data_IF_405148264481
#
_entry.id   IF_405148264481
#
_cell.length_a   1.000
_cell.length_b   1.000
_cell.length_c   1.000
_cell.angle_alpha   90.00
_cell.angle_beta   90.00
_cell.angle_gamma   90.00
#
_symmetry.space_group_name_H-M   'P 1'
#
loop_
_entity.id
_entity.type
_entity.pdbx_description
1 polymer ?
#
# COMPACT_ATOMS: atom_id res chain seq x y z
N UNK A 1 -48.94 35.37 32.10
CA UNK A 1 -48.18 34.88 32.95
C UNK A 1 -48.32 33.49 33.49
N UNK A 2 -47.55 32.20 33.36
CA UNK A 2 -47.62 30.82 32.82
C UNK A 2 -46.76 30.03 31.46
N UNK A 3 -46.28 29.85 31.22
CA UNK A 3 -45.52 29.21 30.51
C UNK A 3 -44.70 27.58 31.19
N UNK A 4 -44.95 26.63 30.94
CA UNK A 4 -44.80 25.26 31.54
C UNK A 4 -45.54 24.46 30.53
N UNK A 5 -44.60 23.40 29.69
CA UNK A 5 -43.00 22.87 29.87
C UNK A 5 -42.86 22.17 28.95
N UNK A 6 -41.89 22.62 28.16
CA UNK A 6 -41.62 21.53 27.29
C UNK A 6 -40.16 21.15 27.25
N UNK A 7 -40.51 19.78 27.99
CA UNK A 7 -39.04 18.97 28.16
C UNK A 7 -38.65 18.29 27.11
N UNK A 8 -36.95 19.20 26.81
CA UNK A 8 -36.01 18.59 26.18
C UNK A 8 -35.30 17.18 25.89
N UNK A 9 -36.35 16.61 24.90
CA UNK A 9 -35.67 15.34 24.52
C UNK A 9 -34.31 15.30 24.00
N UNK A 10 -33.43 15.44 24.84
CA UNK A 10 -32.10 15.55 24.57
C UNK A 10 -31.74 14.20 24.49
N UNK A 11 -32.07 13.50 23.56
CA UNK A 11 -31.25 12.04 23.15
C UNK A 11 -30.01 12.43 22.71
N UNK A 12 -29.10 11.80 24.20
CA UNK A 12 -27.74 11.73 23.80
C UNK A 12 -27.21 11.17 22.42
N UNK A 13 -26.68 11.66 21.70
CA UNK A 13 -25.67 10.86 20.48
C UNK A 13 -24.43 10.65 21.15
N UNK A 14 -24.35 9.98 21.69
CA UNK A 14 -23.29 9.11 22.48
C UNK A 14 -21.94 8.47 21.44
N UNK A 15 -20.84 8.34 21.75
CA UNK A 15 -19.51 8.12 21.26
C UNK A 15 -19.77 6.99 20.59
N UNK A 16 -21.09 6.20 19.88
CA UNK A 16 -20.63 4.96 19.05
C UNK A 16 -20.36 5.43 17.24
N UNK A 17 -20.21 6.73 17.52
CA UNK A 17 -19.51 7.01 16.01
C UNK A 17 -18.45 7.16 15.83
N UNK A 18 -17.53 7.56 16.70
CA UNK A 18 -16.15 7.59 16.47
C UNK A 18 -15.67 6.14 16.56
N UNK A 19 -15.93 5.27 16.88
CA UNK A 19 -15.66 3.56 17.16
C UNK A 19 -15.87 2.99 15.71
N UNK A 20 -17.01 3.10 15.13
CA UNK A 20 -17.02 2.84 13.58
C UNK A 20 -16.46 3.51 12.61
N UNK A 21 -16.06 4.53 12.37
CA UNK A 21 -15.48 5.60 11.45
C UNK A 21 -13.79 5.18 11.78
N UNK A 22 -12.78 4.71 12.65
CA UNK A 22 -11.63 4.41 12.83
C UNK A 22 -11.30 2.80 12.52
N UNK A 23 -13.09 1.78 13.04
CA UNK A 23 -12.41 0.42 12.32
C UNK A 23 -12.58 0.98 10.74
N UNK A 24 -13.46 1.37 10.34
CA UNK A 24 -13.41 1.21 8.59
C UNK A 24 -11.81 1.87 7.89
N UNK A 25 -11.48 2.43 8.70
CA UNK A 25 -9.79 3.32 8.31
C UNK A 25 -9.29 1.99 8.56
N UNK A 26 -9.26 1.47 9.31
CA UNK A 26 -8.13 0.33 9.47
C UNK A 26 -8.24 -0.88 8.20
N UNK A 27 -9.89 -1.28 8.16
CA UNK A 27 -10.12 -2.50 7.52
C UNK A 27 -9.48 -2.11 6.05
N UNK A 28 -9.76 -1.17 5.22
CA UNK A 28 -9.41 -0.17 4.01
C UNK A 28 -7.88 -0.30 4.06
N UNK A 29 -7.05 -0.13 5.24
CA UNK A 29 -5.94 0.01 5.05
C UNK A 29 -5.05 -1.32 5.27
N UNK A 30 -6.12 -2.44 5.64
CA UNK A 30 -5.47 -3.53 5.65
C UNK A 30 -5.88 -4.47 4.42
N UNK A 31 -6.70 -3.78 3.81
CA UNK A 31 -7.10 -4.54 2.60
C UNK A 31 -6.00 -4.72 1.42
N UNK A 32 -4.79 -4.54 1.36
CA UNK A 32 -4.34 -4.87 0.26
C UNK A 32 -2.98 -5.97 1.33
N UNK A 33 -2.59 -5.93 2.58
CA UNK A 33 -2.43 -6.83 2.99
C UNK A 33 -2.83 -8.06 2.82
N UNK A 34 -4.13 -8.04 3.48
CA UNK A 34 -5.24 -9.05 3.15
C UNK A 34 -4.99 -9.62 1.34
N UNK A 35 -5.33 -8.88 0.60
CA UNK A 35 -4.84 -9.33 -0.45
C UNK A 35 -3.75 -10.07 -0.83
N UNK A 36 -2.34 -10.08 -0.30
CA UNK A 36 -1.31 -10.23 -0.43
C UNK A 36 -1.26 -12.14 0.35
N UNK A 37 -1.75 -12.21 1.25
CA UNK A 37 -1.91 -13.12 2.13
C UNK A 37 -2.81 -13.86 1.69
N UNK A 38 -3.93 -13.85 1.19
CA UNK A 38 -4.51 -14.39 0.05
C UNK A 38 -4.19 -15.25 -0.69
N UNK A 39 -3.39 -14.26 -1.54
CA UNK A 39 -2.36 -14.63 -2.85
C UNK A 39 -1.25 -15.66 -2.35
N UNK A 40 -0.91 -15.12 -1.25
CA UNK A 40 0.24 -16.22 -0.90
C UNK A 40 -0.87 -17.66 0.02
N UNK A 41 -1.62 -17.78 0.28
CA UNK A 41 -2.56 -18.84 0.86
C UNK A 41 -2.60 -19.72 -0.17
N UNK A 42 -3.16 -19.14 -1.43
CA UNK A 42 -3.67 -19.70 -2.57
C UNK A 42 -3.10 -20.34 -3.25
N UNK A 43 -1.75 -20.12 -3.53
CA UNK A 43 -0.47 -20.22 -3.81
C UNK A 43 0.08 -21.61 -3.25
N UNK A 44 0.00 -21.67 -1.92
CA UNK A 44 -0.16 -22.74 -0.88
C UNK A 44 -1.24 -23.55 -0.99
N UNK A 45 -2.28 -23.52 -0.99
CA UNK A 45 -3.34 -23.99 -1.57
C UNK A 45 -3.73 -25.25 -2.92
N UNK A 46 -3.13 -24.36 -3.62
CA UNK A 46 -3.15 -24.76 -5.41
C UNK A 46 -1.60 -25.64 -5.60
N UNK A 47 -0.66 -25.65 -4.65
CA UNK A 47 0.94 -26.08 -4.53
C UNK A 47 1.48 -25.67 -6.34
N UNK A 48 1.02 -24.13 -6.15
CA UNK A 48 1.59 -23.29 -7.39
C UNK A 48 2.94 -23.45 -7.72
N UNK A 49 3.57 -23.73 -8.30
CA UNK A 49 5.17 -24.05 -7.99
C UNK A 49 5.59 -23.88 -9.37
N UNK A 50 6.81 -23.99 -10.12
CA UNK A 50 7.41 -23.51 -10.88
C UNK A 50 7.10 -25.44 -12.19
N UNK A 51 6.61 -25.88 -11.80
CA UNK A 51 6.23 -27.17 -12.59
C UNK A 51 5.28 -27.41 -12.86
N UNK A 52 4.19 -26.21 -12.28
CA UNK A 52 3.05 -26.11 -12.70
C UNK A 52 2.90 -25.85 -14.62
N UNK A 53 1.83 -25.98 -15.27
CA UNK A 53 1.76 -26.47 -16.54
C UNK A 53 1.26 -24.35 -16.74
N UNK A 54 2.79 -23.90 -17.46
CA UNK A 54 2.64 -22.74 -17.88
C UNK A 54 3.22 -22.11 -19.51
N UNK A 55 2.43 -21.63 -20.22
CA UNK A 55 2.73 -21.35 -21.82
C UNK A 55 4.34 -20.96 -22.22
N UNK A 56 5.38 -22.00 -22.66
CA UNK A 56 6.96 -21.36 -22.75
C UNK A 56 6.88 -19.28 -22.57
N UNK A 57 6.62 -19.50 -23.19
CA UNK A 57 6.71 -17.66 -23.43
C UNK A 57 6.30 -17.05 -22.07
N UNK A 58 5.98 -17.96 -21.63
CA UNK A 58 5.34 -16.68 -19.72
C UNK A 58 6.08 -17.13 -18.67
N UNK A 59 6.40 -18.74 -18.93
CA UNK A 59 7.69 -18.74 -17.94
C UNK A 59 9.07 -18.62 -17.97
N UNK A 60 9.03 -18.18 -19.27
CA UNK A 60 10.26 -17.04 -19.90
C UNK A 60 10.31 -16.03 -18.99
N UNK A 61 9.20 -15.21 -19.32
CA UNK A 61 9.21 -14.01 -18.63
C UNK A 61 8.61 -13.64 -17.13
N UNK A 62 8.57 -14.96 -16.32
CA UNK A 62 8.35 -14.36 -14.94
C UNK A 62 9.32 -15.70 -13.78
N UNK A 63 9.98 -17.09 -14.58
CA UNK A 63 10.47 -17.87 -14.08
C UNK A 63 12.34 -17.67 -14.28
N UNK A 64 12.66 -16.78 -13.37
CA UNK A 64 13.78 -15.95 -14.01
C UNK A 64 14.79 -15.81 -12.22
N UNK A 65 16.35 -15.30 -12.46
CA UNK A 65 16.68 -15.19 -11.12
C UNK A 65 16.14 -14.31 -9.97
N UNK A 66 14.96 -13.09 -10.69
CA UNK A 66 14.18 -12.37 -9.06
C UNK A 66 13.74 -12.70 -8.74
N UNK A 67 12.79 -14.51 -9.40
CA UNK A 67 11.25 -14.28 -8.76
C UNK A 67 11.95 -15.91 -7.54
N UNK A 68 13.43 -16.20 -8.09
CA UNK A 68 14.08 -17.45 -7.45
C UNK A 68 14.45 -16.62 -6.15
N UNK A 69 15.38 -15.47 -6.53
CA UNK A 69 16.09 -14.36 -5.30
C UNK A 69 15.55 -14.02 -4.69
N UNK A 70 14.18 -13.18 -5.20
CA UNK A 70 13.37 -12.47 -4.16
C UNK A 70 11.99 -12.62 -4.50
N UNK A 71 11.31 -14.02 -4.33
CA UNK A 71 9.79 -14.51 -4.18
C UNK A 71 8.96 -13.83 -2.99
N UNK A 72 9.10 -13.06 -2.31
CA UNK A 72 8.37 -12.37 -1.53
C UNK A 72 7.63 -10.78 -2.40
N UNK A 73 8.48 -10.20 -3.84
CA UNK A 73 7.99 -9.65 -4.36
C UNK A 73 6.87 -9.64 -5.18
N UNK A 74 6.36 -10.85 -5.46
CA UNK A 74 5.43 -11.80 -6.03
C UNK A 74 3.87 -10.91 -5.01
N UNK A 75 3.77 -10.76 -3.74
CA UNK A 75 3.14 -10.88 -3.40
C UNK A 75 3.06 -9.51 -2.81
N UNK A 76 4.55 -8.76 -2.94
CA UNK A 76 4.24 -7.01 -3.07
C UNK A 76 3.89 -6.41 -3.96
N UNK A 77 3.84 -6.81 -5.02
CA UNK A 77 2.98 -6.84 -6.27
C UNK A 77 1.80 -6.75 -5.96
N UNK A 78 1.26 -7.50 -5.92
CA UNK A 78 -0.04 -8.04 -5.42
C UNK A 78 -0.53 -6.92 -4.14
N UNK A 79 0.28 -6.72 -3.36
CA UNK A 79 0.13 -5.59 -2.21
C UNK A 79 -0.44 -4.54 -3.16
N UNK A 80 1.07 -4.03 -3.98
CA UNK A 80 0.94 -3.01 -5.01
C UNK A 80 -0.80 -2.61 -5.33
N UNK A 81 -1.11 -3.31 -6.16
CA UNK A 81 -2.24 -3.54 -7.16
C UNK A 81 -3.44 -3.44 -6.31
N UNK A 82 -3.40 -4.06 -4.91
CA UNK A 82 -4.62 -4.38 -4.26
C UNK A 82 -4.62 -2.32 -3.58
N UNK A 83 -3.44 -1.80 -3.36
CA UNK A 83 -4.01 -0.32 -3.06
C UNK A 83 -4.11 0.52 -3.78
N UNK A 84 -3.64 0.41 -4.65
CA UNK A 84 -4.31 1.39 -6.27
C UNK A 84 -6.16 0.97 -6.23
N UNK A 85 -6.28 -0.15 -6.43
CA UNK A 85 -7.96 -0.87 -6.36
C UNK A 85 -8.69 -0.22 -5.27
N UNK A 86 -7.70 0.09 -4.04
CA UNK A 86 -8.47 0.21 -2.77
C UNK A 86 -8.28 1.86 -2.85
N UNK A 87 -7.31 2.55 -3.52
CA UNK A 87 -7.69 4.31 -3.65
C UNK A 87 -8.35 4.29 -4.38
N UNK A 88 -8.83 3.91 -5.86
CA UNK A 88 -9.84 3.93 -6.55
C UNK A 88 -11.08 3.47 -6.16
N UNK A 89 -11.67 2.87 -5.71
CA UNK A 89 -12.75 2.45 -4.38
C UNK A 89 -13.16 3.37 -3.51
N UNK A 90 -12.29 3.66 -2.70
CA UNK A 90 -12.80 4.52 -1.79
C UNK A 90 -13.27 5.92 -1.88
N UNK A 91 -14.04 6.62 -1.33
CA UNK A 91 -14.75 7.83 -1.71
C UNK A 91 -13.57 8.88 -1.81
N UNK A 92 -14.18 9.99 -3.24
CA UNK A 92 -13.11 10.68 -3.74
C UNK A 92 -13.88 11.82 -4.21
N UNK A 93 -13.02 13.09 -4.63
CA UNK A 93 -14.14 14.08 -5.52
C UNK A 93 -13.75 14.20 -6.67
N UNK A 94 -13.28 13.13 -7.26
CA UNK A 94 -13.48 12.42 -8.63
C UNK A 94 -14.26 11.66 -9.18
N UNK A 95 -14.74 12.22 -10.33
CA UNK A 95 -16.15 11.08 -11.44
C UNK A 95 -15.52 9.97 -10.78
N UNK A 96 -16.76 8.99 -11.43
CA UNK A 96 -16.13 7.29 -11.21
C UNK A 96 -15.06 6.98 -12.60
N UNK A 97 -15.62 7.45 -13.76
CA UNK A 97 -14.67 7.34 -14.91
C UNK A 97 -13.54 7.92 -14.63
N UNK A 98 -13.19 8.98 -14.05
CA UNK A 98 -11.90 9.70 -14.10
C UNK A 98 -10.82 8.61 -12.84
N UNK A 99 -11.67 7.98 -12.09
CA UNK A 99 -10.95 7.45 -10.81
C UNK A 99 -10.76 5.96 -11.79
N UNK A 100 -11.50 5.33 -12.16
CA UNK A 100 -11.29 3.92 -12.93
C UNK A 100 -10.31 4.49 -14.12
N UNK A 101 -10.09 5.33 -15.07
CA UNK A 101 -9.15 5.23 -15.51
C UNK A 101 -7.65 6.03 -14.78
N UNK A 102 -7.77 6.42 -14.42
CA UNK A 102 -6.44 6.67 -13.65
C UNK A 102 -5.99 5.44 -12.62
N UNK A 103 -6.85 4.42 -12.14
CA UNK A 103 -6.57 2.94 -11.91
C UNK A 103 -6.11 1.82 -12.72
N UNK A 104 -6.53 2.42 -14.44
CA UNK A 104 -5.97 1.36 -14.88
C UNK A 104 -4.67 1.55 -15.24
N UNK A 105 -4.56 3.29 -15.54
CA UNK A 105 -3.19 3.46 -15.71
C UNK A 105 -1.94 3.38 -14.69
N UNK A 106 -2.36 3.40 -13.46
CA UNK A 106 -1.74 3.37 -12.00
C UNK A 106 -1.20 1.57 -12.65
N UNK A 107 -2.47 0.74 -12.62
CA UNK A 107 -2.17 -0.45 -12.83
C UNK A 107 -1.23 -0.94 -14.09
N UNK A 108 -1.07 -0.44 -14.76
CA UNK A 108 -0.68 -0.24 -15.92
C UNK A 108 0.95 -0.39 -15.65
N UNK A 109 1.45 1.28 -15.23
CA UNK A 109 2.55 1.61 -14.52
C UNK A 109 3.29 0.51 -13.67
N UNK A 110 2.84 -0.12 -12.92
CA UNK A 110 2.75 -0.74 -11.59
C UNK A 110 3.41 -2.07 -11.99
N UNK A 111 2.44 -2.64 -12.89
CA UNK A 111 2.97 -4.12 -13.53
C UNK A 111 3.79 -3.67 -14.61
N UNK A 112 4.03 -2.70 -15.64
CA UNK A 112 5.15 -2.15 -16.16
C UNK A 112 6.22 -2.46 -15.53
N UNK A 113 6.60 -1.74 -14.58
CA UNK A 113 7.58 -1.11 -14.05
C UNK A 113 8.21 -2.82 -13.04
N UNK A 114 6.94 -3.68 -12.93
CA UNK A 114 7.47 -4.85 -12.08
C UNK A 114 7.88 -5.79 -12.63
N UNK A 115 7.02 -6.16 -14.32
CA UNK A 115 7.25 -7.58 -14.78
C UNK A 115 7.80 -6.94 -16.46
N UNK A 116 8.22 -5.78 -16.84
CA UNK A 116 9.09 -5.44 -17.84
C UNK A 116 10.14 -5.68 -17.79
N UNK A 117 11.54 -6.03 -18.62
CA UNK A 117 11.03 -7.25 -19.90
C UNK A 117 10.75 -8.21 -18.77
N UNK A 118 11.32 -8.71 -17.77
CA UNK A 118 10.97 -10.11 -17.24
C UNK A 118 10.25 -10.00 -15.58
N UNK A 119 9.90 -10.91 -14.68
CA UNK A 119 9.64 -10.77 -13.40
C UNK A 119 10.18 -9.82 -12.54
N UNK A 120 10.37 -9.26 -11.73
CA UNK A 120 11.07 -7.95 -11.15
C UNK A 120 11.16 -6.81 -11.86
N UNK A 121 11.10 -6.48 -12.69
CA UNK A 121 11.24 -5.78 -13.98
C UNK A 121 12.56 -4.53 -13.88
N UNK A 122 11.67 -3.19 -13.57
CA UNK A 122 13.00 -2.27 -13.44
C UNK A 122 12.89 -2.16 -11.48
N UNK A 123 11.74 -2.76 -10.96
CA UNK A 123 12.37 -2.67 -8.96
C UNK A 123 13.68 -3.21 -8.71
N UNK A 124 13.18 -4.24 -8.82
CA UNK A 124 14.09 -5.33 -8.56
C UNK A 124 15.24 -5.39 -9.27
N UNK A 125 15.99 -4.52 -10.39
CA UNK A 125 16.80 -4.41 -11.42
C UNK A 125 17.84 -3.56 -10.57
N UNK A 126 16.78 -2.21 -10.38
CA UNK A 126 17.46 -1.01 -9.88
C UNK A 126 18.05 -1.21 -8.00
N UNK A 127 16.73 -2.50 -7.40
CA UNK A 127 17.75 -2.81 -6.36
C UNK A 127 19.17 -3.22 -6.28
N UNK A 128 18.83 -4.37 -7.18
CA UNK A 128 20.01 -5.28 -7.21
C UNK A 128 21.16 -4.82 -7.97
N UNK A 129 21.16 -4.24 -8.83
CA UNK A 129 22.04 -3.14 -9.32
C UNK A 129 23.01 -1.85 -8.83
N UNK A 130 21.88 -1.44 -8.10
CA UNK A 130 22.51 -0.28 -6.90
C UNK A 130 23.20 -1.17 -5.75
N UNK A 131 23.00 -2.05 -5.38
CA UNK A 131 23.26 -2.56 -4.47
C UNK A 131 24.66 -3.58 -4.69
N UNK A 132 24.83 -4.27 -5.39
CA UNK A 132 25.86 -4.84 -6.14
C UNK A 132 27.10 -3.84 -6.72
N UNK A 133 26.46 -2.56 -7.28
CA UNK A 133 27.46 -1.58 -7.27
C UNK A 133 28.03 -1.15 -6.05
N UNK A 134 27.17 -0.92 -5.21
CA UNK A 134 27.92 -0.28 -4.11
C UNK A 134 28.62 -1.28 -3.34
N UNK A 135 28.48 -2.51 -3.45
CA UNK A 135 29.48 -3.42 -2.58
C UNK A 135 30.78 -3.79 -3.85
N UNK A 136 30.19 -3.55 -4.80
CA UNK A 136 31.80 -3.77 -5.91
C UNK A 136 33.27 -2.58 -5.44
N UNK A 137 31.98 -1.37 -5.32
CA UNK A 137 32.99 -0.28 -4.45
C UNK A 137 33.40 -0.23 -3.46
N UNK A 138 33.15 -1.58 -2.42
CA UNK A 138 33.67 -1.77 -1.60
C UNK A 138 32.65 -1.12 -0.34
N UNK A 139 31.60 -0.37 -0.47
CA UNK A 139 30.78 -0.57 1.01
C UNK A 139 30.60 -1.69 1.43
N UNK A 140 30.24 -1.59 2.60
CA UNK A 140 29.34 -3.12 3.72
C UNK A 140 28.72 -3.52 3.17
N UNK A 141 28.82 -5.12 3.24
CA UNK A 141 27.41 -5.77 2.74
C UNK A 141 25.79 -5.19 3.39
N UNK A 142 25.76 -4.82 4.53
CA UNK A 142 24.41 -4.03 5.29
C UNK A 142 24.32 -2.94 4.11
N UNK A 143 25.20 -2.06 4.28
CA UNK A 143 24.82 -0.39 3.67
C UNK A 143 24.56 -1.14 2.31
N UNK A 144 25.23 -1.53 1.18
CA UNK A 144 24.82 -2.25 0.04
C UNK A 144 23.73 -2.86 -0.26
N UNK A 145 23.00 -3.25 0.38
CA UNK A 145 21.93 -4.10 0.76
C UNK A 145 20.92 -2.74 1.14
N UNK A 146 21.26 -2.36 1.90
CA UNK A 146 20.32 -1.25 2.53
C UNK A 146 20.10 0.27 1.14
N UNK A 147 21.11 -0.18 0.46
CA UNK A 147 21.20 1.05 -0.79
C UNK A 147 20.22 0.41 -1.71
N UNK A 148 20.15 -0.90 -2.10
CA UNK A 148 19.72 -1.59 -2.97
C UNK A 148 18.03 -2.02 -2.70
N UNK A 149 17.92 -1.69 -1.45
CA UNK A 149 16.11 -1.67 -0.54
C UNK A 149 15.63 -0.40 -0.72
N UNK A 150 16.74 0.52 -0.75
CA UNK A 150 15.81 1.97 -1.23
C UNK A 150 15.73 2.36 -2.55
N UNK A 151 16.87 1.53 -3.36
CA UNK A 151 16.37 1.99 -4.75
C UNK A 151 15.18 1.65 -5.26
N UNK A 152 15.00 0.13 -4.82
CA UNK A 152 13.85 -0.82 -5.45
C UNK A 152 12.35 0.10 -4.81
N UNK A 153 12.57 0.36 -3.33
CA UNK A 153 10.91 0.95 -2.97
C UNK A 153 11.64 2.47 -3.51
N UNK A 154 12.30 3.22 -4.12
CA UNK A 154 11.96 4.20 -4.59
C UNK A 154 10.89 3.95 -6.03
N UNK A 155 11.67 3.04 -7.08
CA UNK A 155 10.84 3.08 -7.97
C UNK A 155 9.71 1.76 -7.97
N UNK A 156 9.07 1.44 -6.77
CA UNK A 156 7.79 1.02 -6.56
C UNK A 156 7.33 1.82 -6.05
N UNK A 157 7.42 2.67 -5.02
CA UNK A 157 7.02 3.92 -4.60
C UNK A 157 6.47 4.71 -5.30
N UNK A 158 7.21 5.48 -5.75
CA UNK A 158 6.78 6.34 -7.34
C UNK A 158 5.70 5.59 -8.05
N UNK A 159 5.85 4.73 -8.72
CA UNK A 159 4.69 3.45 -9.30
C UNK A 159 3.83 3.44 -8.96
N UNK A 160 3.45 3.43 -7.82
CA UNK A 160 2.24 3.26 -6.89
C UNK A 160 1.85 4.53 -6.16
N UNK A 161 2.54 5.52 -6.14
CA UNK A 161 1.98 6.64 -5.54
C UNK A 161 1.43 7.77 -7.09
N UNK A 162 2.21 7.57 -7.85
CA UNK A 162 1.57 7.85 -9.24
C UNK A 162 0.52 7.32 -9.57
N UNK A 163 0.32 5.94 -9.51
CA UNK A 163 -1.32 5.25 -9.93
C UNK A 163 -2.55 5.55 -8.56
N UNK A 164 -2.10 5.53 -7.72
CA UNK A 164 -2.85 6.61 -6.42
C UNK A 164 -3.17 7.98 -6.85
N UNK A 165 -2.41 8.72 -7.02
CA UNK A 165 -2.19 9.90 -7.13
C UNK A 165 -3.64 10.07 -8.85
N UNK A 166 -3.29 9.52 -9.43
CA UNK A 166 -4.14 9.41 -11.08
C UNK A 166 -5.87 8.96 -10.59
N UNK A 167 -5.95 8.47 -9.23
CA UNK A 167 -7.02 8.11 -9.27
C UNK A 167 -8.18 9.47 -8.45
N UNK A 168 -7.36 10.72 -8.53
CA UNK A 168 -8.37 12.09 -8.61
C UNK A 168 -8.28 11.85 -6.96
N UNK A 169 -7.54 11.25 -5.82
CA UNK A 169 -7.61 11.35 -4.23
C UNK A 169 -6.47 12.66 -4.41
N UNK A 170 -6.80 13.68 -4.14
CA UNK A 170 -6.50 15.15 -4.29
C UNK A 170 -5.51 15.06 -2.79
N UNK A 171 -4.47 15.53 -2.64
CA UNK A 171 -3.45 15.89 -1.84
C UNK A 171 -4.56 17.16 -0.83
N UNK A 172 -4.44 16.74 0.61
CA UNK A 172 -5.02 17.82 1.49
C UNK A 172 -5.10 19.28 1.30
N UNK A 173 -6.52 19.59 1.38
CA UNK A 173 -6.94 21.09 0.78
C UNK A 173 -5.91 22.46 1.18
N UNK A 174 -5.34 23.16 0.13
CA UNK A 174 -4.46 24.01 0.16
C UNK A 174 -4.31 24.51 1.56
N UNK A 175 -3.46 24.36 2.33
CA UNK A 175 -2.67 25.34 3.45
C UNK A 175 -2.44 26.88 2.52
N UNK A 176 -2.78 27.38 4.09
CA UNK A 176 -3.15 29.04 3.71
C UNK A 176 -1.64 29.43 3.37
N UNK A 177 -0.38 28.47 3.04
CA UNK A 177 0.85 28.92 2.72
C UNK A 177 1.15 27.40 1.96
N UNK A 178 1.78 28.13 0.92
CA UNK A 178 2.29 26.90 -0.25
C UNK A 178 3.69 26.24 0.03
N UNK A 179 4.24 26.92 0.81
CA UNK A 179 5.21 26.25 1.38
C UNK A 179 5.29 25.41 2.71
N UNK A 180 3.99 25.63 3.26
CA UNK A 180 3.94 24.59 4.78
C UNK A 180 2.76 23.61 4.08
N UNK A 181 2.17 23.27 2.80
CA UNK A 181 1.76 22.66 1.83
C UNK A 181 2.73 21.67 1.12
N UNK A 182 3.96 22.16 0.66
CA UNK A 182 5.06 21.40 -0.03
C UNK A 182 5.86 20.56 1.25
N UNK A 183 6.01 21.34 2.45
CA UNK A 183 6.76 20.89 3.53
C UNK A 183 5.65 19.36 3.92
N UNK A 184 4.72 19.89 4.39
CA UNK A 184 4.02 18.64 4.90
C UNK A 184 4.09 17.27 3.36
N UNK A 185 3.91 17.81 1.87
CA UNK A 185 3.79 16.61 1.32
C UNK A 185 4.90 16.07 1.11
N UNK A 186 6.26 16.91 1.30
CA UNK A 186 7.44 16.33 1.36
C UNK A 186 7.70 15.37 2.29
N UNK A 187 7.19 15.62 3.88
CA UNK A 187 7.55 14.49 4.94
C UNK A 187 6.45 14.01 4.97
N UNK A 188 5.50 13.54 4.20
CA UNK A 188 4.27 12.49 3.53
C UNK A 188 5.35 11.60 2.98
N UNK A 189 5.61 12.07 1.75
CA UNK A 189 6.51 11.57 0.76
C UNK A 189 7.48 10.85 1.22
N UNK A 190 8.58 11.25 1.64
CA UNK A 190 9.34 11.14 2.40
C UNK A 190 9.36 9.60 4.03
N UNK A 191 8.06 10.11 4.81
CA UNK A 191 7.30 8.94 5.47
C UNK A 191 7.31 7.66 4.75
N UNK A 192 6.38 7.81 3.78
CA UNK A 192 5.76 6.43 3.06
C UNK A 192 6.97 5.60 2.55
N UNK A 193 7.78 6.62 1.80
CA UNK A 193 9.39 5.96 0.79
C UNK A 193 10.03 5.37 2.51
N UNK A 194 9.93 5.85 3.66
CA UNK A 194 10.76 5.01 4.54
C UNK A 194 10.04 3.73 4.79
N UNK A 195 8.42 4.01 4.88
CA UNK A 195 8.32 2.45 5.27
C UNK A 195 7.99 1.94 4.14
N UNK A 196 8.18 1.98 2.55
CA UNK A 196 8.52 1.05 1.37
C UNK A 196 10.00 0.27 1.45
N UNK A 197 10.56 1.16 1.98
CA UNK A 197 12.18 1.03 2.18
C UNK A 197 12.93 -0.30 2.85
N UNK A 198 11.81 0.43 4.10
CA UNK A 198 11.74 -0.86 5.23
C UNK A 198 11.51 -1.88 4.85
N UNK A 199 9.55 -1.76 4.40
CA UNK A 199 9.18 -3.20 3.58
C UNK A 199 10.03 -4.01 2.75
N UNK A 200 10.76 -3.26 1.81
CA UNK A 200 11.78 -3.68 0.92
C UNK A 200 13.11 -4.86 1.35
N UNK A 201 13.06 -3.69 2.59
CA UNK A 201 14.57 -4.71 3.31
C UNK A 201 14.18 -5.80 3.95
N UNK A 202 13.08 -5.40 4.36
CA UNK A 202 12.30 -7.17 5.56
C UNK A 202 12.03 -8.07 4.14
N UNK A 203 11.51 -7.81 3.42
CA UNK A 203 10.95 -8.50 1.94
C UNK A 203 12.31 -9.57 1.61
N UNK A 204 13.59 -8.87 1.48
CA UNK A 204 14.36 -9.10 0.60
C UNK A 204 15.47 -10.32 1.75
N UNK A 205 15.16 -9.98 2.90
CA UNK A 205 15.72 -11.21 4.06
C UNK A 205 15.30 -12.51 3.78
N UNK A 206 14.09 -12.67 3.66
CA UNK A 206 13.24 -13.78 3.21
C UNK A 206 14.29 -15.22 2.85
N UNK A 207 14.69 -15.75 2.38
CA UNK A 207 15.75 -16.60 2.53
C UNK A 207 16.58 -16.41 3.54
N UNK A 208 17.26 -15.68 4.17
CA UNK A 208 17.85 -15.34 5.25
C UNK A 208 16.81 -16.00 6.68
N UNK A 209 15.59 -15.50 6.34
CA UNK A 209 14.48 -15.93 7.45
C UNK A 209 14.24 -17.22 7.54
N UNK A 210 14.98 -18.10 6.28
CA UNK A 210 14.63 -19.68 6.15
C UNK A 210 13.40 -19.53 5.22
N UNK A 211 12.81 -19.00 4.61
CA UNK A 211 11.78 -18.90 3.65
C UNK A 211 12.09 -19.55 1.98
N UNK A 212 11.63 -21.14 2.12
CA UNK A 212 12.07 -21.85 1.26
C UNK A 212 12.11 -21.76 -0.01
N UNK A 213 12.38 -22.64 -0.87
CA UNK A 213 13.18 -22.62 -2.59
C UNK A 213 11.80 -22.14 -3.48
N UNK A 214 10.56 -22.01 -3.14
CA UNK A 214 9.65 -21.40 -3.76
C UNK A 214 9.96 -20.11 -4.86
N UNK A 215 9.46 -20.13 -5.99
CA UNK A 215 8.89 -21.21 -6.67
C UNK A 215 9.46 -22.83 -7.59
N UNK A 216 10.68 -23.01 -7.41
CA UNK A 216 11.45 -24.15 -7.47
C UNK A 216 10.49 -25.67 -6.57
N UNK A 217 10.20 -25.57 -5.63
CA UNK A 217 9.32 -26.21 -4.79
C UNK A 217 7.97 -26.17 -4.26
N UNK A 218 7.16 -26.40 -3.82
CA UNK A 218 5.83 -26.39 -3.49
C UNK A 218 6.16 -25.50 -2.30
N UNK A 219 5.42 -24.25 -1.65
CA UNK A 219 5.32 -24.36 -0.56
C UNK A 219 5.01 -25.42 0.64
N UNK A 220 5.52 -25.45 1.65
CA UNK A 220 5.14 -26.20 2.99
C UNK A 220 4.70 -25.39 3.94
N UNK A 221 4.17 -26.00 5.20
CA UNK A 221 3.54 -25.44 5.99
C UNK A 221 4.41 -24.35 6.66
N UNK A 222 5.85 -24.27 6.80
CA UNK A 222 6.59 -23.29 7.46
C UNK A 222 6.81 -22.33 6.46
N UNK A 223 6.96 -22.07 5.06
CA UNK A 223 7.44 -21.58 4.22
C UNK A 223 6.07 -20.05 4.25
N UNK A 224 5.08 -20.66 4.34
CA UNK A 224 3.67 -20.33 4.63
C UNK A 224 3.76 -19.35 5.70
N UNK A 225 4.05 -19.84 6.80
CA UNK A 225 3.83 -18.95 8.36
C UNK A 225 5.33 -17.85 7.85
N UNK A 226 6.23 -18.16 7.90
CA UNK A 226 7.37 -17.15 7.42
C UNK A 226 6.67 -16.12 6.81
N UNK A 227 6.32 -16.63 5.11
CA UNK A 227 6.46 -15.70 4.23
C UNK A 227 5.35 -14.60 5.03
N UNK A 228 4.21 -14.59 5.58
CA UNK A 228 2.94 -14.20 5.74
C UNK A 228 3.02 -13.98 7.21
N UNK A 229 4.28 -13.98 7.83
CA UNK A 229 5.20 -12.96 9.04
C UNK A 229 5.81 -11.86 8.13
N UNK A 230 6.45 -11.98 7.56
CA UNK A 230 7.30 -11.17 7.32
C UNK A 230 6.92 -10.24 5.71
N UNK A 231 5.51 -10.47 5.29
CA UNK A 231 4.54 -9.59 4.64
C UNK A 231 4.00 -8.98 5.00
N UNK A 232 3.51 -9.41 6.69
CA UNK A 232 2.60 -8.76 7.71
C UNK A 232 3.61 -7.84 7.99
N UNK A 233 4.41 -8.05 8.68
CA UNK A 233 5.79 -7.19 9.19
C UNK A 233 6.29 -5.55 8.29
N UNK A 234 6.30 -6.33 7.27
CA UNK A 234 6.77 -5.42 5.77
C UNK A 234 5.46 -4.38 5.76
N UNK A 235 4.64 -4.79 5.84
CA UNK A 235 3.28 -3.85 5.24
C UNK A 235 3.33 -3.06 6.49
N UNK A 236 3.22 -3.80 7.64
CA UNK A 236 2.88 -2.62 9.00
C UNK A 236 2.59 -1.23 9.12
N UNK A 237 4.27 -0.93 8.86
CA UNK A 237 4.50 0.75 8.74
C UNK A 237 3.66 1.39 7.24
N UNK A 238 3.56 1.04 6.32
CA UNK A 238 3.09 1.27 5.65
C UNK A 238 1.44 1.74 5.96
N UNK A 239 0.80 0.27 6.52
CA UNK A 239 -0.29 0.27 6.62
C UNK A 239 -0.89 1.35 7.82
N UNK A 240 -0.13 1.58 9.13
CA UNK A 240 -0.42 2.64 9.90
C UNK A 240 -0.43 3.57 9.42
N UNK A 241 0.76 4.33 7.97
CA UNK A 241 0.91 5.63 7.70
C UNK A 241 -0.82 5.64 7.12
N UNK A 242 -1.32 4.78 6.05
CA UNK A 242 -2.33 5.07 5.35
C UNK A 242 -3.95 4.76 6.74
N UNK A 243 -3.67 4.40 7.43
CA UNK A 243 -5.01 4.63 8.47
C UNK A 243 -4.99 5.98 9.12
N UNK A 244 -3.62 6.67 9.56
CA UNK A 244 -3.65 7.99 10.53
C UNK A 244 -4.32 8.68 9.14
N UNK A 245 -4.14 8.61 7.90
CA UNK A 245 -3.96 9.86 7.03
C UNK A 245 -5.73 10.08 6.62
N UNK A 246 -6.77 9.05 7.24
CA UNK A 246 -7.92 9.08 6.78
C UNK A 246 -9.13 10.04 8.00
N UNK A 247 -8.54 10.18 9.44
CA UNK A 247 -9.52 10.75 10.08
C UNK A 247 -10.13 12.19 9.39
N UNK A 248 -9.61 13.07 8.62
CA UNK A 248 -9.98 14.22 8.60
C UNK A 248 -11.19 14.54 7.45
N UNK A 249 -11.83 13.58 6.64
CA UNK A 249 -13.36 13.60 5.68
C UNK A 249 -14.27 13.90 6.64
N UNK A 250 -14.10 12.81 7.89
CA UNK A 250 -15.39 12.59 8.32
C UNK A 250 -16.35 14.07 9.66
N UNK A 251 -15.17 14.54 9.90
CA UNK A 251 -15.82 15.60 10.85
C UNK A 251 -16.04 17.07 10.19
N UNK A 252 -15.50 16.57 8.92
CA UNK A 252 -15.87 17.99 7.57
C UNK A 252 -17.58 17.88 7.39
N UNK A 253 -17.36 16.90 6.98
CA UNK A 253 -19.04 16.47 6.18
C UNK A 253 -20.08 16.51 7.90
N UNK A 254 -19.84 16.71 9.09
CA UNK A 254 -20.56 17.06 10.14
C UNK A 254 -21.03 18.41 10.67
N UNK A 255 -19.69 19.34 10.10
CA UNK A 255 -20.20 20.88 10.01
C UNK A 255 -20.71 21.73 9.25
N UNK A 256 -20.93 20.85 7.60
CA UNK A 256 -22.11 21.40 6.81
C UNK A 256 -23.52 21.10 6.77
N UNK A 257 -23.79 20.16 7.66
CA UNK A 257 -25.08 19.44 8.25
C UNK A 257 -25.13 19.73 9.49
N UNK A 258 -25.10 20.92 10.01
CA UNK A 258 -25.55 21.51 10.77
C UNK A 258 -26.20 22.84 10.05
N UNK A 259 -27.97 23.17 10.27
CA UNK A 259 -28.27 23.87 9.87
C UNK A 259 -27.80 24.72 11.03
N UNK A 260 -28.00 26.12 10.28
CA UNK A 260 -27.13 27.20 10.92
C UNK A 260 -28.53 27.65 11.61
N UNK A 261 -27.96 28.57 13.10
CA UNK A 261 -29.37 28.55 13.84
C UNK A 261 -30.45 29.74 13.48
N UNK A 262 -31.79 29.18 13.16
CA UNK A 262 -32.25 30.04 12.29
C UNK A 262 -32.58 31.44 13.01
N UNK A 263 -32.89 32.37 12.44
CA UNK A 263 -32.57 33.67 12.77
C UNK A 263 -34.03 34.04 13.26
N UNK A 264 -34.00 33.72 14.91
CA UNK A 264 -35.04 34.30 15.78
C UNK A 264 -35.44 36.22 15.60
N UNK A 265 -35.96 36.32 14.56
CA UNK A 265 -36.42 37.74 14.55
C UNK A 265 -37.45 37.69 15.15
N UNK A 266 -37.33 38.42 16.36
CA UNK A 266 -38.74 39.11 17.34
C UNK A 266 -38.23 39.31 18.27
#
# INVERSE_FOLDING_TARGET
MSRTGALSAGAGAGPAGEGTSVRAGWTVAAAPLLAALTALFAVFLTGFDQRSAMPPDVAARFYGFFLDRYPLFAFALVYGLARVLAAALAPSPASVPRRLIGAAIGLALLLGVSLHPTFGGMVLRAGFGTGSGAFLNGTPMTLAYAMGAAAAAGVFGLALGLGVLLTGRAPAPPARSRLRGAGRALLNGLTAFLALWFAAAVIGLARDAGFGPWPRRLLDARDLVVAAALLTVAALPHMVLVAARRPALTLRGQRHARPGPAGGAA
#
